data_IF_904068082261
#
_entry.id   IF_904068082261
#
_cell.length_a   1.000
_cell.length_b   1.000
_cell.length_c   1.000
_cell.angle_alpha   90.00
_cell.angle_beta   90.00
_cell.angle_gamma   90.00
#
_symmetry.space_group_name_H-M   'P 1'
#
loop_
_entity.id
_entity.type
_entity.pdbx_description
1 polymer ?
#
# COMPACT_ATOMS: atom_id res chain seq x y z
N UNK A 1 -8.49 20.13 -18.11
CA UNK A 1 -8.63 18.61 -17.33
C UNK A 1 -7.36 18.27 -16.94
N UNK A 2 -6.50 18.03 -15.99
CA UNK A 2 -5.43 18.21 -15.82
C UNK A 2 -5.25 16.31 -15.84
N UNK A 3 -4.66 15.62 -17.09
CA UNK A 3 -4.36 14.63 -16.83
C UNK A 3 -3.09 14.29 -15.75
N UNK A 4 -3.45 14.10 -14.33
CA UNK A 4 -2.50 13.74 -13.57
C UNK A 4 -2.67 12.33 -13.47
N UNK A 5 -1.23 11.82 -14.60
CA UNK A 5 -0.67 10.57 -14.71
C UNK A 5 -0.78 9.68 -13.73
N UNK A 6 -1.86 8.74 -13.82
CA UNK A 6 -2.04 7.71 -12.34
C UNK A 6 -0.69 7.02 -13.21
N UNK A 7 0.47 7.06 -12.69
CA UNK A 7 1.68 6.38 -12.26
C UNK A 7 1.48 5.50 -11.82
N UNK A 8 1.26 4.27 -12.78
CA UNK A 8 1.38 2.85 -11.37
C UNK A 8 1.87 2.86 -10.47
N UNK A 9 2.00 3.49 -9.33
CA UNK A 9 2.65 3.28 -8.11
C UNK A 9 2.82 2.03 -7.72
N UNK A 10 3.67 1.05 -8.35
CA UNK A 10 4.25 -0.06 -7.44
C UNK A 10 4.11 0.51 -5.99
N UNK A 11 3.07 0.16 -5.05
CA UNK A 11 3.20 0.05 -3.82
C UNK A 11 4.00 -0.98 -3.43
N UNK A 12 4.70 -0.94 -2.47
CA UNK A 12 5.69 -2.01 -1.99
C UNK A 12 5.23 -2.28 -0.21
N UNK A 13 5.80 -3.02 0.10
CA UNK A 13 5.85 -3.42 1.84
C UNK A 13 6.35 -2.27 2.55
N UNK A 14 7.02 -1.79 2.21
CA UNK A 14 8.28 -0.91 2.96
C UNK A 14 7.25 0.15 2.98
N UNK A 15 6.69 0.64 1.68
CA UNK A 15 5.45 2.31 1.84
C UNK A 15 4.14 1.56 2.83
N UNK A 16 3.79 0.72 2.82
CA UNK A 16 2.86 0.01 3.98
C UNK A 16 2.81 0.47 5.02
N UNK A 17 4.35 -0.50 5.22
CA UNK A 17 4.60 -0.36 6.83
C UNK A 17 4.73 0.93 7.25
N UNK A 18 5.66 1.40 6.16
CA UNK A 18 5.36 3.30 6.65
C UNK A 18 4.09 4.32 6.84
N UNK A 19 3.18 3.84 6.05
CA UNK A 19 2.41 4.31 6.02
C UNK A 19 1.56 3.96 7.64
N UNK A 20 1.52 2.72 7.39
CA UNK A 20 0.55 2.54 9.03
C UNK A 20 1.34 2.96 10.01
N UNK A 21 2.67 2.62 10.08
CA UNK A 21 3.18 3.30 11.28
C UNK A 21 2.94 4.42 11.28
N UNK A 22 3.22 5.43 10.61
CA UNK A 22 2.60 6.92 10.70
C UNK A 22 1.30 7.16 11.30
N UNK A 23 0.36 6.00 10.96
CA UNK A 23 -1.11 6.20 11.27
C UNK A 23 -1.09 5.16 12.48
N UNK A 24 0.02 4.88 13.84
CA UNK A 24 0.46 4.82 15.03
C UNK A 24 -0.25 2.91 14.85
N UNK A 25 -0.49 2.39 14.05
CA UNK A 25 -0.21 0.87 13.87
C UNK A 25 1.03 0.42 13.19
N UNK A 26 1.50 -0.61 14.15
CA UNK A 26 2.71 -1.36 13.51
C UNK A 26 2.13 -2.61 12.92
N UNK A 27 3.23 -2.72 11.89
CA UNK A 27 2.65 -4.16 11.02
C UNK A 27 3.87 -4.57 10.74
N UNK A 28 4.42 -6.15 11.00
CA UNK A 28 5.27 -6.97 10.24
C UNK A 28 5.30 -6.85 8.80
N UNK A 29 6.16 -7.20 8.28
CA UNK A 29 6.34 -7.64 6.94
C UNK A 29 5.13 -7.99 6.45
N UNK A 30 5.32 -9.17 6.45
CA UNK A 30 4.56 -10.36 6.17
C UNK A 30 2.91 -9.61 6.45
N UNK A 31 2.21 -9.14 7.83
CA UNK A 31 0.81 -8.86 7.41
C UNK A 31 1.01 -7.42 6.42
N UNK A 32 2.09 -6.50 6.18
CA UNK A 32 2.12 -5.60 5.11
C UNK A 32 1.87 -6.45 3.83
N UNK A 33 2.47 -7.35 3.28
CA UNK A 33 2.20 -8.47 2.39
C UNK A 33 0.74 -8.69 2.13
N UNK A 34 -0.07 -9.28 3.51
CA UNK A 34 -1.00 -9.44 3.32
C UNK A 34 -2.33 -8.08 2.96
N UNK A 35 -1.99 -7.18 3.53
CA UNK A 35 -2.39 -5.80 3.23
C UNK A 35 -2.94 -5.32 1.54
N UNK A 36 -1.36 -5.48 1.12
CA UNK A 36 -0.75 -5.25 -0.66
C UNK A 36 -1.75 -6.29 -1.29
N UNK A 37 -2.13 -7.78 -1.03
CA UNK A 37 -2.68 -8.63 -1.62
C UNK A 37 -3.77 -8.16 -1.63
N UNK A 38 -4.76 -7.73 -0.34
CA UNK A 38 -6.16 -7.19 -0.12
C UNK A 38 -6.61 -6.50 -0.97
N UNK A 39 -5.45 -5.33 -1.19
CA UNK A 39 -5.61 -4.55 -1.90
C UNK A 39 -5.68 -4.38 -3.32
N UNK A 40 -4.95 -5.37 -3.73
CA UNK A 40 -5.33 -5.61 -4.95
C UNK A 40 -6.04 -6.73 -5.78
N UNK A 41 -6.66 -7.84 -5.02
CA UNK A 41 -7.67 -8.42 -4.58
C UNK A 41 -9.03 -7.59 -4.90
N UNK A 42 -8.98 -6.37 -4.38
CA UNK A 42 -10.30 -5.31 -4.31
C UNK A 42 -10.42 -4.50 -5.09
N UNK A 43 -8.88 -4.43 -6.11
CA UNK A 43 -8.71 -3.20 -7.51
C UNK A 43 -9.28 -4.40 -8.66
N UNK A 44 -9.69 -5.37 -8.63
CA UNK A 44 -10.17 -6.74 -9.39
C UNK A 44 -12.03 -6.13 -9.57
#
# INVERSE_FOLDING_TARGET
MNKSVYKKRSVTTKDVIQCLNKNGVQVSESEAEEVIDFLYFLAE
#
